data_IF_324940644137
#
_entry.id   IF_324940644137
#
_cell.length_a   1.000
_cell.length_b   1.000
_cell.length_c   1.000
_cell.angle_alpha   90.00
_cell.angle_beta   90.00
_cell.angle_gamma   90.00
#
_symmetry.space_group_name_H-M   'P 1'
#
loop_
_entity.id
_entity.type
_entity.pdbx_description
1 polymer ?
#
# COMPACT_ATOMS: atom_id res chain seq x y z
N UNK A 1 12.24 -11.44 -0.17
CA UNK A 1 11.83 -10.34 1.53
C UNK A 1 11.02 -9.25 0.94
N UNK A 2 10.12 -8.92 1.64
CA UNK A 2 9.43 -7.75 0.75
C UNK A 2 9.38 -7.07 2.72
N UNK A 3 9.77 -5.73 2.76
CA UNK A 3 9.99 -5.11 3.83
C UNK A 3 9.20 -3.43 3.93
N UNK A 4 8.40 -3.47 5.02
CA UNK A 4 7.99 -1.72 4.82
C UNK A 4 8.55 -0.93 5.14
N UNK A 5 10.23 -1.09 5.14
CA UNK A 5 11.03 0.25 5.36
C UNK A 5 11.16 1.15 5.20
N UNK A 6 11.42 2.39 5.56
CA UNK A 6 11.79 3.75 5.09
C UNK A 6 13.59 3.07 4.10
N UNK A 7 14.50 2.43 4.72
CA UNK A 7 15.72 1.99 4.15
C UNK A 7 15.31 1.24 2.76
N UNK A 8 14.37 1.06 2.75
CA UNK A 8 14.47 0.66 0.86
C UNK A 8 14.19 1.21 -0.16
N UNK A 9 14.74 2.99 0.10
CA UNK A 9 15.17 4.01 -0.66
C UNK A 9 16.92 3.74 -0.86
N UNK A 10 17.11 3.32 -0.19
CA UNK A 10 18.89 3.36 0.50
C UNK A 10 19.45 2.65 -0.78
N UNK A 11 20.12 3.44 -1.24
CA UNK A 11 20.73 2.22 -3.04
C UNK A 11 21.86 1.28 -2.79
N UNK A 12 21.90 1.19 -1.27
CA UNK A 12 22.93 0.11 -0.88
C UNK A 12 22.48 -1.27 -0.35
N UNK A 13 21.10 -0.90 -0.47
CA UNK A 13 19.97 -2.09 0.51
C UNK A 13 19.56 -3.15 -0.55
N UNK A 14 19.71 -4.26 -0.34
CA UNK A 14 19.04 -5.05 -1.01
C UNK A 14 17.68 -5.68 -1.03
N UNK A 15 16.95 -4.52 -1.38
CA UNK A 15 15.36 -4.62 -1.22
C UNK A 15 14.96 -4.05 -1.99
N UNK A 16 13.56 -4.18 -2.74
CA UNK A 16 12.50 -3.40 -3.08
C UNK A 16 11.37 -3.07 -2.40
N UNK A 17 10.82 -2.51 -1.87
CA UNK A 17 9.57 -1.63 -1.14
C UNK A 17 8.33 -2.48 -1.78
N UNK A 18 7.68 -3.35 -1.06
CA UNK A 18 6.06 -3.70 -0.94
C UNK A 18 5.57 -2.22 -2.23
N UNK A 19 5.27 -1.18 -1.42
CA UNK A 19 5.07 -0.32 -2.20
C UNK A 19 4.97 -0.30 -3.75
N UNK A 20 6.51 0.05 -3.85
CA UNK A 20 6.84 -0.27 -5.18
C UNK A 20 6.34 -1.81 -6.31
N UNK A 21 6.54 -2.31 -5.31
CA UNK A 21 5.91 -4.04 -5.91
C UNK A 21 4.27 -3.75 -6.39
N UNK A 22 3.86 -3.02 -5.09
CA UNK A 22 2.19 -2.93 -5.47
C UNK A 22 1.70 -2.10 -6.78
N UNK A 23 2.83 -0.81 -6.71
CA UNK A 23 2.51 0.03 -7.66
C UNK A 23 2.86 -0.28 -8.91
N UNK A 24 3.39 -1.73 -9.30
CA UNK A 24 3.72 -2.05 -10.66
C UNK A 24 3.06 -3.77 -11.00
N UNK A 25 2.42 -3.93 -9.92
CA UNK A 25 1.64 -5.22 -9.63
C UNK A 25 0.18 -4.97 -8.29
N UNK A 26 -0.93 -4.46 -8.71
CA UNK A 26 -1.54 -3.99 -7.76
C UNK A 26 -2.85 -4.75 -7.49
N UNK A 27 -2.96 -6.16 -8.28
CA UNK A 27 -3.74 -7.29 -8.05
C UNK A 27 -2.72 -8.14 -6.78
N UNK A 28 -3.29 -7.66 -5.29
CA UNK A 28 -2.58 -8.32 -4.14
C UNK A 28 -3.50 -9.30 -3.82
N UNK A 29 -2.90 -10.45 -3.33
CA UNK A 29 -4.03 -11.18 -2.04
C UNK A 29 -3.41 -10.67 -0.78
N UNK A 30 -4.32 -10.67 0.06
CA UNK A 30 -4.37 -9.75 1.73
C UNK A 30 -5.10 -10.87 2.15
N UNK A 31 -4.04 -11.92 3.15
CA UNK A 31 -4.97 -12.43 4.46
C UNK A 31 -5.70 -11.48 5.59
N UNK A 32 -6.74 -11.81 5.52
CA UNK A 32 -7.50 -10.99 7.12
C UNK A 32 -7.61 -12.71 7.90
N UNK A 33 -7.31 -12.66 9.47
CA UNK A 33 -8.04 -14.06 9.68
C UNK A 33 -7.48 -15.02 9.03
N UNK A 34 -8.52 -16.33 9.39
CA UNK A 34 -7.87 -17.44 8.00
C UNK A 34 -8.89 -17.27 6.80
N UNK A 35 -9.19 -15.96 5.97
CA UNK A 35 -10.12 -15.82 4.58
C UNK A 35 -8.75 -15.11 3.80
N UNK A 36 -8.29 -15.35 2.67
CA UNK A 36 -8.06 -14.81 1.44
C UNK A 36 -8.72 -13.93 0.60
N UNK A 37 -8.43 -12.47 0.43
CA UNK A 37 -8.89 -11.70 -0.42
C UNK A 37 -8.06 -11.25 -1.81
N UNK A 38 -8.32 -11.82 -2.84
CA UNK A 38 -7.78 -10.96 -3.81
C UNK A 38 -8.70 -9.52 -3.93
N UNK A 39 -7.55 -8.60 -4.13
CA UNK A 39 -7.83 -6.85 -3.98
C UNK A 39 -6.47 -6.27 -5.26
N UNK A 40 -7.38 -5.17 -5.31
CA UNK A 40 -6.80 -4.13 -5.69
C UNK A 40 -5.91 -2.99 -5.26
N UNK A 41 -5.21 -2.82 -5.30
CA UNK A 41 -4.19 -1.42 -4.67
C UNK A 41 -4.07 -0.58 -5.21
N UNK A 42 -4.99 0.12 -5.23
CA UNK A 42 -4.95 1.83 -5.89
C UNK A 42 -4.27 2.77 -5.00
N UNK A 43 -3.27 3.19 -5.59
CA UNK A 43 -2.73 4.76 -5.37
C UNK A 43 -3.38 5.49 -5.24
N UNK A 44 -3.25 6.55 -3.48
CA UNK A 44 -3.87 7.59 -3.57
C UNK A 44 -2.85 8.46 -3.78
N UNK A 45 -3.52 9.05 -4.98
CA UNK A 45 -2.59 10.36 -5.76
C UNK A 45 -3.17 11.71 -5.20
N UNK A 46 -4.19 11.95 -4.98
CA UNK A 46 -4.58 13.08 -4.21
C UNK A 46 -4.27 13.92 -3.56
N UNK A 47 -3.29 14.54 -2.89
CA UNK A 47 -2.41 15.02 -2.02
C UNK A 47 -2.92 15.35 -0.89
N UNK A 48 -4.44 16.15 -1.32
CA UNK A 48 -5.65 16.79 0.07
C UNK A 48 -6.24 15.17 0.93
N UNK A 49 -6.21 14.10 0.00
CA UNK A 49 -7.05 12.84 0.54
C UNK A 49 -5.94 12.33 1.12
N UNK A 50 -4.70 11.87 0.26
CA UNK A 50 -3.31 11.11 0.85
C UNK A 50 -3.00 11.99 2.54
N UNK A 51 -3.07 13.57 2.71
CA UNK A 51 -2.30 14.17 3.62
C UNK A 51 -3.58 14.03 5.13
N UNK A 52 -4.65 13.77 4.84
CA UNK A 52 -5.93 13.67 5.84
C UNK A 52 -5.68 11.99 5.67
N UNK A 53 -5.76 11.32 5.62
CA UNK A 53 -5.34 10.04 5.67
C UNK A 53 -4.03 9.54 7.04
N UNK A 54 -2.70 9.88 6.46
CA UNK A 54 -1.63 10.17 6.98
C UNK A 54 -1.83 11.58 8.57
N UNK A 55 -2.79 12.26 8.35
CA UNK A 55 -2.64 13.08 9.70
C UNK A 55 -3.97 12.29 10.36
N UNK A 56 -4.41 11.71 10.25
CA UNK A 56 -5.82 10.39 10.98
C UNK A 56 -4.87 9.36 12.06
N UNK A 57 -3.64 9.09 10.42
CA UNK A 57 -2.87 7.87 11.25
C UNK A 57 -1.92 8.49 12.27
N UNK A 58 -1.93 9.82 12.69
CA UNK A 58 -0.90 10.06 13.42
C UNK A 58 0.43 10.44 12.79
N UNK A 59 0.64 10.64 11.22
CA UNK A 59 1.74 11.34 11.14
C UNK A 59 1.69 12.49 10.29
N UNK A 60 2.26 13.48 11.68
CA UNK A 60 1.75 14.64 12.07
C UNK A 60 3.02 15.58 10.83
N UNK A 61 3.84 14.95 10.62
CA UNK A 61 5.29 15.19 9.32
C UNK A 61 5.58 14.09 8.33
N UNK A 62 4.59 13.75 7.89
CA UNK A 62 4.92 11.82 7.23
C UNK A 62 6.27 12.38 6.35
N UNK A 63 7.12 11.69 6.33
CA UNK A 63 8.64 11.45 5.53
C UNK A 63 8.02 11.67 4.03
N UNK A 64 8.80 11.84 3.33
CA UNK A 64 8.55 12.07 1.98
C UNK A 64 8.95 10.52 0.84
N UNK A 65 8.03 10.17 0.52
CA UNK A 65 7.75 8.78 -0.23
C UNK A 65 6.95 7.92 0.38
N UNK A 66 6.49 8.29 1.85
CA UNK A 66 5.13 7.26 2.17
C UNK A 66 4.08 7.46 1.14
N UNK A 67 3.70 6.12 0.63
CA UNK A 67 2.51 5.82 -0.20
C UNK A 67 1.25 5.27 0.38
N UNK A 68 0.17 5.79 -0.17
CA UNK A 68 -1.02 5.14 0.18
C UNK A 68 -1.84 4.48 -0.92
N UNK A 69 -2.38 3.62 -0.22
CA UNK A 69 -3.11 2.73 -1.22
C UNK A 69 -4.26 2.60 -0.49
N UNK A 70 -5.48 2.30 -1.34
CA UNK A 70 -6.75 2.27 -1.41
C UNK A 70 -7.02 0.92 -1.47
N UNK A 71 -7.48 -0.34 -0.79
CA UNK A 71 -7.90 -1.54 -1.72
C UNK A 71 -8.87 -1.26 -1.74
N UNK A 72 -9.18 -2.09 -3.43
CA UNK A 72 -10.89 -2.39 -3.48
C UNK A 72 -10.64 -4.07 -3.96
N UNK A 73 -12.47 -4.23 -3.57
CA UNK A 73 -12.45 -5.29 -4.16
C UNK A 73 -12.54 -5.46 -5.91
N UNK A 74 -12.03 -6.82 -6.13
CA UNK A 74 -12.31 -6.64 -7.94
C UNK A 74 -13.56 -7.02 -8.22
N UNK A 75 -13.90 -5.94 -9.50
CA UNK A 75 -15.53 -5.96 -9.78
C UNK A 75 -16.03 -7.03 -10.15
N UNK A 76 -16.24 -8.65 -9.34
CA UNK A 76 -17.01 -9.64 -9.90
C UNK A 76 -17.04 -10.91 -8.89
N UNK A 77 -16.63 -10.51 -7.54
CA UNK A 77 -17.04 -11.42 -6.36
C UNK A 77 -17.84 -10.85 -5.88
N UNK A 78 -18.98 -11.32 -6.39
CA UNK A 78 -20.52 -11.41 -5.76
C UNK A 78 -20.03 -12.19 -4.64
N UNK A 79 -20.22 -11.91 -3.35
CA UNK A 79 -19.95 -13.06 -2.21
C UNK A 79 -21.24 -14.02 -2.44
N UNK A 80 -20.95 -15.31 -2.35
CA UNK A 80 -21.61 -16.39 -1.92
C UNK A 80 -22.05 -16.40 -0.56
#
# INVERSE_FOLDING_TARGET
YVQSHRWVTAPWWPGTSWAVIWQKQPLITVRLDQSLYALEAVPVVEPGQRAKILHFRQYNSPPDGIVVFELRRLSGESGA
#
